data_IF_270376101807
#
_entry.id   IF_270376101807
#
_cell.length_a   1.000
_cell.length_b   1.000
_cell.length_c   1.000
_cell.angle_alpha   90.00
_cell.angle_beta   90.00
_cell.angle_gamma   90.00
#
_symmetry.space_group_name_H-M   'P 1'
#
loop_
_entity.id
_entity.type
_entity.pdbx_description
1 polymer ?
#
# COMPACT_ATOMS: atom_id res chain seq x y z
N UNK A 1 -5.38 -13.12 -13.08
CA UNK A 1 -6.41 -12.02 -12.40
C UNK A 1 -6.83 -10.65 -13.12
N UNK A 2 -8.28 -11.10 -12.84
CA UNK A 2 -8.80 -10.06 -13.61
C UNK A 2 -9.00 -8.56 -12.92
N UNK A 3 -8.14 -7.35 -12.75
CA UNK A 3 -8.70 -6.36 -12.02
C UNK A 3 -10.34 -5.45 -12.24
N UNK A 4 -10.54 -5.64 -13.62
CA UNK A 4 -11.98 -5.16 -13.69
C UNK A 4 -13.13 -6.18 -13.36
N UNK A 5 -12.92 -6.98 -12.49
CA UNK A 5 -13.69 -8.16 -11.89
C UNK A 5 -13.88 -7.72 -9.92
N UNK A 6 -12.78 -7.37 -9.77
CA UNK A 6 -12.46 -6.65 -8.61
C UNK A 6 -12.76 -4.89 -8.58
N UNK A 7 -12.66 -4.21 -8.92
CA UNK A 7 -13.02 -2.67 -9.08
C UNK A 7 -13.89 -2.40 -10.62
N UNK A 8 -14.98 -3.08 -10.29
CA UNK A 8 -16.11 -2.84 -10.79
C UNK A 8 -16.72 -1.48 -11.33
N UNK A 9 -16.27 -0.88 -10.74
CA UNK A 9 -16.45 0.48 -10.19
C UNK A 9 -15.84 1.30 -10.08
N UNK A 10 -15.23 2.75 -10.92
CA UNK A 10 -13.75 3.14 -10.78
C UNK A 10 -14.03 3.78 -9.51
N UNK A 11 -14.62 3.92 -9.08
CA UNK A 11 -14.68 5.16 -7.51
C UNK A 11 -14.58 3.96 -6.40
N UNK A 12 -14.86 2.32 -6.47
CA UNK A 12 -14.55 1.31 -5.66
C UNK A 12 -13.04 1.64 -5.13
N UNK A 13 -13.14 1.43 -3.42
CA UNK A 13 -11.98 1.93 -3.16
C UNK A 13 -11.99 0.32 -1.99
N UNK A 14 -10.37 -0.06 -2.38
CA UNK A 14 -10.35 -1.40 -1.33
C UNK A 14 -9.14 -1.52 -0.74
N UNK A 15 -8.97 -1.73 0.95
CA UNK A 15 -8.18 -1.31 1.78
C UNK A 15 -6.95 -2.03 1.19
N UNK A 16 -5.67 -1.67 1.50
CA UNK A 16 -4.27 -2.09 0.93
C UNK A 16 -3.49 -2.05 2.14
N UNK A 17 -3.33 -3.59 3.16
CA UNK A 17 -2.19 -3.38 3.92
C UNK A 17 -1.23 -3.65 2.97
N UNK A 18 0.23 -2.92 3.39
CA UNK A 18 1.26 -3.23 3.18
C UNK A 18 2.27 -3.72 4.39
N UNK A 19 2.95 -4.47 3.62
CA UNK A 19 3.90 -5.38 4.74
C UNK A 19 5.54 -5.75 4.05
N UNK A 20 6.26 -5.75 5.13
CA UNK A 20 7.70 -5.72 4.76
C UNK A 20 8.02 -7.16 4.35
N UNK A 21 8.31 -7.62 3.13
CA UNK A 21 8.75 -8.46 2.37
C UNK A 21 9.65 -9.38 3.21
N UNK A 22 10.31 -8.85 3.90
CA UNK A 22 11.49 -9.44 4.78
C UNK A 22 10.58 -9.77 6.19
N UNK A 23 10.36 -8.78 6.63
CA UNK A 23 10.09 -9.14 8.20
C UNK A 23 9.23 -9.44 8.66
N UNK A 24 7.83 -9.48 7.50
CA UNK A 24 6.38 -9.65 7.81
C UNK A 24 5.41 -8.26 8.42
N UNK A 25 6.03 -7.55 9.12
CA UNK A 25 5.52 -6.81 9.69
C UNK A 25 4.80 -5.68 8.73
N UNK A 26 3.32 -5.46 9.51
CA UNK A 26 2.80 -4.68 8.66
C UNK A 26 3.39 -3.12 8.80
N UNK A 27 3.19 -2.40 7.72
CA UNK A 27 4.27 -0.79 7.75
C UNK A 27 3.04 0.22 7.88
N UNK A 28 2.25 -0.08 6.55
CA UNK A 28 0.85 0.88 6.31
C UNK A 28 -0.66 0.38 6.03
N UNK A 29 -1.39 0.79 6.18
CA UNK A 29 -2.74 0.67 5.59
C UNK A 29 -3.16 1.68 4.86
N UNK A 30 -3.68 1.55 3.50
CA UNK A 30 -4.11 2.51 2.45
C UNK A 30 -5.32 2.33 1.66
N UNK A 31 -5.67 3.01 0.74
CA UNK A 31 -6.77 2.91 0.45
C UNK A 31 -6.29 2.91 -1.66
N UNK A 32 -7.00 1.57 -2.26
CA UNK A 32 -6.45 1.67 -3.22
C UNK A 32 -7.57 1.96 -4.17
N UNK A 33 -7.47 2.73 -5.48
CA UNK A 33 -8.86 2.60 -6.26
C UNK A 33 -8.21 1.90 -7.60
N UNK A 34 -9.01 1.63 -8.70
CA UNK A 34 -8.54 0.50 -9.98
C UNK A 34 -6.84 1.49 -10.40
N UNK A 35 -6.90 2.54 -10.70
CA UNK A 35 -6.85 3.25 -10.99
C UNK A 35 -5.16 3.69 -10.57
N UNK A 36 -5.00 3.75 -9.22
CA UNK A 36 -4.19 3.37 -7.95
C UNK A 36 -3.08 1.74 -8.12
N UNK A 37 -4.02 1.33 -8.56
CA UNK A 37 -3.37 -0.04 -8.08
C UNK A 37 -2.51 -0.39 -9.36
N UNK A 38 -2.84 -0.34 -10.73
CA UNK A 38 -2.45 0.19 -12.15
C UNK A 38 -1.23 0.90 -12.38
N UNK A 39 -1.10 2.07 -11.17
CA UNK A 39 -0.06 2.27 -11.53
C UNK A 39 1.03 2.12 -10.92
N UNK A 40 0.61 1.28 -9.47
CA UNK A 40 1.61 0.51 -8.19
C UNK A 40 2.57 -0.63 -9.53
N UNK A 41 1.33 -1.04 -10.50
CA UNK A 41 1.88 -2.43 -11.09
C UNK A 41 3.12 -1.81 -12.15
N UNK A 42 2.80 -0.40 -12.50
CA UNK A 42 3.43 -0.29 -13.82
C UNK A 42 4.88 0.21 -13.47
N UNK A 43 4.97 1.09 -12.00
CA UNK A 43 6.01 1.84 -11.53
C UNK A 43 6.70 1.08 -10.54
N UNK A 44 6.08 0.48 -10.03
CA UNK A 44 6.42 -0.94 -8.74
C UNK A 44 7.19 0.34 -7.10
N UNK A 45 6.07 1.34 -7.72
CA UNK A 45 6.23 2.32 -6.28
C UNK A 45 4.82 2.23 -6.11
N UNK A 46 4.23 1.97 -4.33
CA UNK A 46 2.83 1.60 -3.31
C UNK A 46 2.25 2.82 -4.04
N UNK A 47 1.36 2.92 -4.42
CA UNK A 47 0.41 3.96 -5.25
C UNK A 47 -0.89 4.49 -4.34
N UNK A 48 -1.56 4.92 -3.58
CA UNK A 48 -3.23 4.87 -3.25
C UNK A 48 -3.52 6.14 -3.75
N UNK A 49 -5.13 5.95 -3.02
CA UNK A 49 -6.10 6.85 -3.91
C UNK A 49 -6.31 7.66 -2.50
N UNK A 50 -6.14 8.92 -1.98
CA UNK A 50 -6.42 9.54 -1.30
C UNK A 50 -7.81 9.99 -1.40
N UNK A 51 -8.78 9.74 0.09
CA UNK A 51 -9.96 10.06 -0.04
C UNK A 51 -10.15 11.15 0.31
N UNK A 52 -9.73 12.00 1.04
CA UNK A 52 -9.84 13.34 1.65
C UNK A 52 -9.26 14.64 0.19
N UNK A 53 -8.28 13.59 -0.62
CA UNK A 53 -7.93 14.78 -1.65
C UNK A 53 -8.25 14.37 -2.80
N UNK A 54 -8.77 13.48 -2.86
CA UNK A 54 -9.59 13.18 -3.89
C UNK A 54 -8.33 12.49 -5.43
N UNK A 55 -7.40 11.87 -4.91
CA UNK A 55 -6.66 12.24 -6.16
C UNK A 55 -5.39 11.22 -6.02
N UNK A 56 -4.75 10.58 -6.20
CA UNK A 56 -3.33 9.51 -6.79
C UNK A 56 -2.23 9.85 -5.85
N UNK A 57 -2.25 9.16 -4.55
CA UNK A 57 -0.75 9.60 -4.37
C UNK A 57 0.48 8.88 -4.22
N UNK A 58 1.57 8.60 -4.75
CA UNK A 58 2.47 7.57 -4.28
C UNK A 58 3.51 7.94 -3.21
N UNK A 59 3.45 6.75 -2.24
CA UNK A 59 4.10 7.06 -0.52
C UNK A 59 5.61 7.57 -1.08
N UNK A 60 6.07 7.92 -0.68
CA UNK A 60 7.14 8.34 -0.65
C UNK A 60 7.47 9.35 -1.75
N UNK A 61 6.51 10.26 -2.75
CA UNK A 61 6.83 10.87 -3.34
C UNK A 61 6.85 12.63 -3.15
N UNK A 62 6.71 12.50 -2.05
CA UNK A 62 7.63 13.94 -0.92
C UNK A 62 8.89 13.83 -0.04
N UNK A 63 8.53 12.58 0.54
CA UNK A 63 9.93 12.23 1.51
C UNK A 63 10.80 11.72 0.71
N UNK A 64 10.98 11.05 -0.43
CA UNK A 64 11.83 10.39 -0.83
C UNK A 64 11.91 8.78 0.06
N UNK A 65 10.74 8.13 0.72
CA UNK A 65 10.87 7.15 1.06
C UNK A 65 9.88 6.56 0.55
N UNK A 66 10.08 5.64 -0.78
CA UNK A 66 9.35 4.85 -1.35
C UNK A 66 8.56 3.33 -0.81
N UNK A 67 8.02 3.06 -1.31
CA UNK A 67 7.55 1.80 -0.70
C UNK A 67 7.64 0.83 -2.11
N UNK A 68 8.84 0.01 -2.09
CA UNK A 68 8.85 -1.18 -3.52
C UNK A 68 8.34 -1.87 -3.79
N UNK A 69 6.81 -2.07 -4.46
CA UNK A 69 6.50 -3.14 -4.74
C UNK A 69 6.68 -4.22 -5.34
N UNK A 70 6.42 -5.38 -4.38
CA UNK A 70 7.10 -6.87 -5.04
C UNK A 70 5.70 -7.36 -5.33
N UNK A 71 5.21 -7.88 -4.51
CA UNK A 71 4.03 -9.01 -4.74
C UNK A 71 2.43 -8.64 -4.25
N UNK A 72 1.54 -9.14 -4.62
CA UNK A 72 0.51 -9.00 -3.92
C UNK A 72 -0.56 -9.98 -4.31
N UNK A 73 -0.99 -10.11 -2.74
CA UNK A 73 -2.69 -11.22 -2.66
C UNK A 73 -3.86 -10.41 -2.59
N UNK A 74 -5.22 -10.99 -3.37
CA UNK A 74 -6.43 -10.00 -2.35
C UNK A 74 -6.76 -11.50 -1.71
N UNK A 75 -8.03 -10.90 -0.66
CA UNK A 75 -8.39 -12.06 -0.23
C UNK A 75 -9.41 -13.01 -0.35
N UNK A 76 -10.02 -13.94 0.32
CA UNK A 76 -10.54 -14.98 -0.16
C UNK A 76 -11.67 -14.19 -0.87
N UNK A 77 -12.55 -13.14 -0.61
CA UNK A 77 -13.78 -12.24 -1.05
C UNK A 77 -13.16 -10.95 -1.63
N UNK A 78 -12.10 -11.12 -1.69
CA UNK A 78 -11.48 -10.18 -2.90
C UNK A 78 -11.85 -8.58 -2.39
N UNK A 79 -11.76 -8.32 -1.48
CA UNK A 79 -12.30 -6.82 -0.84
C UNK A 79 -11.09 -6.07 -0.17
N UNK A 80 -10.02 -6.71 -0.17
CA UNK A 80 -8.83 -6.59 0.67
C UNK A 80 -7.39 -6.91 -0.14
N UNK A 81 -6.14 -6.46 0.13
CA UNK A 81 -5.19 -6.41 -0.90
C UNK A 81 -3.89 -6.44 0.28
N UNK A 82 -3.13 -8.01 0.33
CA UNK A 82 -2.17 -7.48 0.87
C UNK A 82 -1.05 -7.43 0.05
N UNK A 83 -0.23 -6.38 0.25
CA UNK A 83 0.99 -5.94 -0.55
C UNK A 83 2.04 -6.29 -0.01
N UNK A 84 3.16 -6.97 -0.57
CA UNK A 84 4.50 -7.09 0.11
C UNK A 84 5.43 -5.82 -0.41
N UNK A 85 6.48 -5.13 0.61
CA UNK A 85 6.56 -4.61 -0.28
C UNK A 85 8.20 -4.15 0.56
N UNK A 86 8.86 -3.58 0.06
CA UNK A 86 10.23 -2.94 0.60
C UNK A 86 10.54 -1.36 0.79
N UNK A 87 11.01 -1.29 2.30
CA UNK A 87 10.83 0.12 2.41
C UNK A 87 12.63 0.88 2.29
N UNK A 88 12.07 1.84 1.60
CA UNK A 88 13.60 2.79 1.00
C UNK A 88 13.45 3.75 2.24
N UNK A 89 13.32 3.39 3.64
CA UNK A 89 13.32 4.08 4.77
C UNK A 89 12.27 4.30 5.51
N UNK A 90 12.16 5.07 6.79
CA UNK A 90 10.74 4.80 7.70
C UNK A 90 9.56 5.67 6.74
N UNK A 91 8.88 3.92 7.00
CA UNK A 91 7.15 4.83 6.33
C UNK A 91 6.65 5.39 7.13
N UNK A 92 6.91 5.36 8.54
CA UNK A 92 5.61 6.37 8.91
C UNK A 92 6.19 8.07 8.50
N UNK A 93 4.73 9.19 8.48
CA UNK A 93 5.72 10.34 8.60
C UNK A 93 6.11 11.00 9.59
N UNK A 94 6.31 10.18 10.85
CA UNK A 94 7.20 10.83 12.13
C UNK A 94 8.45 10.12 11.76
N UNK A 95 8.71 9.14 11.10
CA UNK A 95 10.23 9.00 10.63
C UNK A 95 10.29 7.28 11.33
N UNK A 96 9.51 6.40 11.52
CA UNK A 96 9.45 5.34 12.52
C UNK A 96 9.22 3.91 11.21
N UNK A 97 9.74 2.96 11.46
CA UNK A 97 9.95 2.06 9.93
C UNK A 97 8.81 1.85 9.32
N UNK A 98 7.71 1.74 10.79
CA UNK A 98 6.27 1.07 10.45
C UNK A 98 5.29 2.41 11.43
N UNK A 99 3.98 2.74 10.70
CA UNK A 99 2.51 3.55 10.78
C UNK A 99 2.39 2.99 12.30
N UNK A 100 2.69 1.79 12.45
CA UNK A 100 2.23 1.18 13.93
C UNK A 100 3.55 1.18 14.79
N UNK A 101 3.13 0.95 15.67
CA UNK A 101 3.88 0.41 16.70
C UNK A 101 4.91 -0.68 17.76
N UNK A 102 4.95 -1.19 16.45
CA UNK A 102 5.69 -2.24 16.26
C UNK A 102 6.76 -2.37 17.08
N UNK A 103 7.66 -1.25 17.30
CA UNK A 103 8.50 -1.50 18.57
C UNK A 103 8.83 -1.69 19.85
N UNK A 104 7.10 -2.01 20.58
CA UNK A 104 7.14 -2.02 21.59
C UNK A 104 6.41 -3.66 21.58
N UNK A 105 6.29 -4.16 20.36
CA UNK A 105 6.02 -5.92 20.66
C UNK A 105 7.16 -6.70 20.86
N UNK A 106 8.46 -5.96 20.56
CA UNK A 106 10.01 -6.46 20.43
C UNK A 106 10.66 -6.55 21.70
N UNK A 107 10.19 -6.24 22.40
CA UNK A 107 10.78 -5.78 24.14
C UNK A 107 11.32 -7.67 24.89
#
# INVERSE_FOLDING_TARGET
MNIDNIWDDDQKLIPAIIQDKFTKDVLMLGYMNKESFRKTLESYKVTFFSRSRKKLWTKGETSGNYLNYYSHEFDCDEDTILVQATNEGPTCHLEKYSCFGLSLIHI
#
